data_IF_539141212304
#
_entry.id   IF_539141212304
#
_cell.length_a   1.000
_cell.length_b   1.000
_cell.length_c   1.000
_cell.angle_alpha   90.00
_cell.angle_beta   90.00
_cell.angle_gamma   90.00
#
_symmetry.space_group_name_H-M   'P 1'
#
loop_
_entity.id
_entity.type
_entity.pdbx_description
1 polymer ?
#
# COMPACT_ATOMS: atom_id res chain seq x y z
N UNK A 1 -17.56 10.54 9.28
CA UNK A 1 -17.31 11.70 9.44
C UNK A 1 -18.61 11.96 10.27
N UNK A 2 -18.41 13.24 11.28
CA UNK A 2 -19.50 13.33 11.95
C UNK A 2 -20.08 15.04 11.18
N UNK A 3 -21.25 14.98 10.79
CA UNK A 3 -21.76 16.72 10.32
C UNK A 3 -21.48 17.41 11.06
N UNK A 4 -20.70 18.56 10.74
CA UNK A 4 -20.55 19.93 11.42
C UNK A 4 -21.56 20.35 12.75
N UNK A 5 -22.95 19.91 11.99
CA UNK A 5 -23.99 20.82 13.49
C UNK A 5 -24.29 19.59 14.47
N UNK A 6 -23.34 18.34 14.57
CA UNK A 6 -23.68 17.53 15.57
C UNK A 6 -22.27 17.14 16.10
N UNK A 7 -21.34 17.70 15.87
CA UNK A 7 -20.00 17.56 16.33
C UNK A 7 -19.98 17.88 17.98
N UNK A 8 -19.19 16.98 18.72
CA UNK A 8 -19.29 17.08 20.54
C UNK A 8 -20.08 16.54 21.10
N UNK A 9 -21.04 15.95 20.37
CA UNK A 9 -22.24 15.48 21.50
C UNK A 9 -21.76 14.07 21.32
N UNK A 10 -20.52 13.46 21.50
CA UNK A 10 -20.08 12.10 21.52
C UNK A 10 -20.93 11.11 20.44
N UNK A 11 -21.00 11.28 19.29
CA UNK A 11 -21.86 10.90 18.56
C UNK A 11 -20.75 9.49 17.90
N UNK A 12 -19.53 10.37 17.08
CA UNK A 12 -18.25 9.71 16.79
C UNK A 12 -17.74 8.88 18.06
N UNK A 13 -17.72 9.09 19.80
CA UNK A 13 -17.43 8.18 20.24
C UNK A 13 -18.60 7.04 20.49
N UNK A 14 -19.61 7.39 20.47
CA UNK A 14 -20.92 6.13 20.77
C UNK A 14 -20.09 5.29 19.41
N UNK A 15 -20.69 5.47 18.11
CA UNK A 15 -19.83 4.59 17.16
C UNK A 15 -18.50 4.06 16.56
N UNK A 16 -17.65 4.56 17.53
CA UNK A 16 -16.79 3.94 18.23
C UNK A 16 -16.90 2.71 18.77
N UNK A 17 -17.25 3.11 20.06
CA UNK A 17 -17.26 2.29 20.85
C UNK A 17 -18.30 0.87 20.36
N UNK A 18 -19.06 1.16 19.59
CA UNK A 18 -20.23 0.11 18.86
C UNK A 18 -19.07 -0.89 18.28
N UNK A 19 -18.54 -0.11 17.20
CA UNK A 19 -17.49 -1.11 16.64
C UNK A 19 -16.25 -1.65 17.22
N UNK A 20 -15.94 -0.80 18.24
CA UNK A 20 -15.13 -1.95 19.21
C UNK A 20 -15.70 -3.47 19.98
N UNK A 21 -16.80 -3.03 20.66
CA UNK A 21 -17.70 -4.19 21.37
C UNK A 21 -17.66 -5.03 19.94
N UNK A 22 -18.10 -4.91 18.86
CA UNK A 22 -18.52 -5.96 18.19
C UNK A 22 -17.20 -6.56 17.47
N UNK A 23 -15.96 -5.87 17.15
CA UNK A 23 -15.09 -6.75 16.65
C UNK A 23 -13.23 -6.68 17.38
N UNK A 24 -14.02 -6.64 18.63
CA UNK A 24 -12.62 -6.56 19.68
C UNK A 24 -12.19 -8.03 19.58
N UNK A 25 -13.10 -9.06 19.62
CA UNK A 25 -12.66 -10.49 20.29
C UNK A 25 -13.13 -11.27 19.06
N UNK A 26 -13.20 -10.74 17.76
CA UNK A 26 -12.83 -11.24 16.49
C UNK A 26 -12.01 -10.93 15.91
N UNK A 27 -11.04 -10.20 16.19
CA UNK A 27 -9.50 -9.74 15.34
C UNK A 27 -8.69 -9.51 16.17
N UNK A 28 -7.38 -9.78 15.82
CA UNK A 28 -6.02 -9.50 16.58
C UNK A 28 -5.91 -7.79 16.91
N UNK A 29 -6.30 -7.32 15.90
CA UNK A 29 -5.41 -5.69 15.88
C UNK A 29 -6.73 -5.18 14.73
N UNK A 30 -6.82 -3.74 15.32
CA UNK A 30 -7.69 -2.97 14.33
C UNK A 30 -6.62 -1.65 14.46
N UNK A 31 -6.46 -1.06 12.95
CA UNK A 31 -6.02 -0.28 12.48
C UNK A 31 -6.43 1.02 11.67
N UNK A 32 -5.83 2.15 11.50
CA UNK A 32 -7.21 2.94 10.79
C UNK A 32 -5.74 4.16 10.59
N UNK A 33 -6.01 5.49 9.58
CA UNK A 33 -4.59 5.93 9.30
C UNK A 33 -5.57 7.47 9.40
N UNK A 34 -4.92 8.35 10.91
CA UNK A 34 -5.50 9.52 11.34
C UNK A 34 -4.95 10.48 10.66
N UNK A 35 -5.39 11.66 10.19
CA UNK A 35 -5.16 12.84 10.00
C UNK A 35 -4.82 13.71 10.75
N UNK A 36 -4.03 15.19 10.89
CA UNK A 36 -3.03 15.34 12.05
C UNK A 36 -3.98 16.23 12.32
N UNK A 37 -5.36 16.57 12.17
CA UNK A 37 -6.40 17.17 12.45
C UNK A 37 -6.45 16.68 14.31
N UNK A 38 -7.13 15.35 14.30
CA UNK A 38 -7.50 14.01 15.19
C UNK A 38 -6.36 13.22 15.79
N UNK A 39 -5.54 13.32 16.12
CA UNK A 39 -4.70 12.34 16.72
C UNK A 39 -4.76 12.32 18.24
N UNK A 40 -5.57 13.19 18.78
CA UNK A 40 -5.73 12.82 20.27
C UNK A 40 -7.09 11.85 20.10
N UNK A 41 -7.51 11.90 18.97
CA UNK A 41 -8.82 11.16 19.32
C UNK A 41 -8.94 9.71 19.75
N UNK A 42 -8.47 9.19 18.82
CA UNK A 42 -7.90 7.61 18.69
C UNK A 42 -7.58 6.76 19.64
N UNK A 43 -6.36 7.89 20.71
CA UNK A 43 -5.71 7.29 21.98
C UNK A 43 -6.75 7.37 22.94
N UNK A 44 -8.16 7.20 23.07
CA UNK A 44 -9.21 7.60 23.98
C UNK A 44 -9.77 6.18 23.82
N UNK A 45 -9.38 5.58 22.91
CA UNK A 45 -9.88 4.42 22.37
C UNK A 45 -9.29 3.19 22.53
N UNK A 46 -8.19 3.49 23.31
CA UNK A 46 -6.91 2.10 22.77
C UNK A 46 -5.74 1.92 21.97
N UNK A 47 -5.94 2.97 20.71
CA UNK A 47 -5.12 3.24 19.58
C UNK A 47 -3.83 3.73 19.85
N UNK A 48 -2.79 3.01 19.60
CA UNK A 48 -1.60 3.73 20.02
C UNK A 48 -0.79 3.97 18.13
N UNK A 49 -0.21 5.53 18.58
CA UNK A 49 0.81 5.88 17.22
C UNK A 49 1.82 4.82 16.91
N UNK A 50 1.72 4.10 15.38
CA UNK A 50 3.03 3.11 15.35
C UNK A 50 3.46 4.04 14.23
N UNK A 51 4.66 3.63 14.01
CA UNK A 51 5.84 4.63 13.09
C UNK A 51 6.15 3.99 12.34
N UNK A 52 5.90 4.45 10.97
CA UNK A 52 5.95 4.21 9.44
C UNK A 52 6.97 3.96 8.96
N UNK A 53 7.83 3.10 8.44
CA UNK A 53 9.29 3.36 7.44
C UNK A 53 8.94 2.96 5.76
N UNK A 54 9.66 3.79 5.20
CA UNK A 54 10.06 3.79 4.25
C UNK A 54 10.98 2.87 3.65
N UNK A 55 10.75 2.07 2.66
CA UNK A 55 11.93 0.87 2.12
C UNK A 55 12.31 1.52 0.53
N UNK A 56 13.31 1.75 0.30
CA UNK A 56 14.42 2.05 -0.70
C UNK A 56 15.95 1.44 -1.01
N UNK A 57 16.03 1.00 -2.24
CA UNK A 57 17.04 0.14 -2.40
C UNK A 57 18.18 1.47 -3.66
N UNK A 58 19.19 1.64 -3.55
CA UNK A 58 19.85 2.02 -4.67
C UNK A 58 20.15 0.97 -5.82
N UNK A 59 20.14 1.25 -6.84
CA UNK A 59 19.83 0.46 -8.54
C UNK A 59 20.80 1.05 -9.24
N UNK A 60 21.62 -0.02 -9.68
CA UNK A 60 22.29 0.17 -11.38
C UNK A 60 21.76 -0.61 -11.99
N UNK A 61 21.10 0.09 -13.11
CA UNK A 61 20.91 -0.42 -14.60
C UNK A 61 21.12 -1.39 -14.89
N UNK A 62 20.57 -2.43 -15.63
CA UNK A 62 20.63 -3.80 -16.41
C UNK A 62 20.07 -3.23 -17.15
N UNK A 63 20.36 -4.36 -18.06
CA UNK A 63 19.54 -4.37 -19.63
C UNK A 63 18.27 -5.12 -19.57
N UNK A 64 17.29 -4.51 -19.93
CA UNK A 64 16.16 -5.02 -19.89
C UNK A 64 16.17 -6.24 -20.28
N UNK A 65 15.44 -7.23 -19.51
CA UNK A 65 14.94 -8.41 -20.18
C UNK A 65 14.13 -8.23 -21.05
N UNK A 66 13.52 -9.26 -21.91
CA UNK A 66 13.02 -8.92 -23.37
C UNK A 66 11.50 -9.03 -22.66
N UNK A 67 11.00 -7.94 -23.43
CA UNK A 67 9.20 -8.36 -23.07
C UNK A 67 8.53 -6.94 -23.36
N UNK A 68 7.35 -6.50 -22.96
CA UNK A 68 6.61 -5.91 -23.47
C UNK A 68 6.11 -5.00 -22.02
N UNK A 69 5.84 -3.71 -22.23
CA UNK A 69 5.09 -2.61 -21.30
C UNK A 69 4.10 -2.41 -21.68
N UNK A 70 2.91 -2.27 -21.56
CA UNK A 70 1.39 -2.14 -22.10
C UNK A 70 1.16 -0.91 -21.04
N UNK A 71 0.85 0.34 -21.38
CA UNK A 71 0.35 1.28 -20.54
C UNK A 71 -1.09 0.95 -20.54
N UNK A 72 -1.70 1.17 -19.34
CA UNK A 72 -2.79 1.02 -19.11
C UNK A 72 -3.44 2.24 -19.04
N UNK A 73 -4.91 2.69 -18.66
CA UNK A 73 -5.33 3.80 -18.23
C UNK A 73 -6.56 3.48 -17.39
N UNK A 74 -6.20 4.22 -16.06
CA UNK A 74 -7.69 4.39 -15.13
C UNK A 74 -8.90 4.94 -15.41
N UNK A 75 -9.13 5.78 -16.28
CA UNK A 75 -10.66 5.72 -16.78
C UNK A 75 -11.02 4.78 -17.74
N UNK A 76 -10.20 3.42 -18.28
CA UNK A 76 -10.90 2.67 -19.31
C UNK A 76 -11.58 2.06 -18.44
N UNK A 77 -13.22 1.46 -18.65
CA UNK A 77 -13.35 0.11 -17.98
C UNK A 77 -12.96 -1.26 -18.16
N UNK A 78 -12.36 -1.32 -19.86
CA UNK A 78 -11.81 -2.67 -19.72
C UNK A 78 -10.56 -2.71 -18.95
N UNK A 79 -9.46 -2.16 -19.04
CA UNK A 79 -8.48 -1.89 -18.55
C UNK A 79 -8.79 -1.84 -16.76
N UNK A 80 -10.04 -0.92 -15.84
CA UNK A 80 -10.31 -1.23 -14.71
C UNK A 80 -10.34 -2.64 -14.77
N UNK A 81 -11.32 -3.00 -15.30
CA UNK A 81 -11.98 -4.88 -14.94
C UNK A 81 -10.86 -5.33 -15.23
N UNK A 82 -9.97 -5.69 -16.02
CA UNK A 82 -8.98 -6.36 -16.05
C UNK A 82 -7.69 -6.51 -14.63
N UNK A 83 -7.69 -4.56 -14.36
CA UNK A 83 -6.75 -4.83 -13.18
C UNK A 83 -7.82 -5.37 -11.72
N UNK A 84 -9.01 -4.81 -11.90
CA UNK A 84 -9.82 -5.62 -10.48
C UNK A 84 -10.02 -7.16 -10.70
N UNK A 85 -10.19 -7.98 -11.47
CA UNK A 85 -10.25 -9.42 -11.95
C UNK A 85 -8.35 -10.01 -11.41
N UNK A 86 -7.28 -8.81 -11.43
CA UNK A 86 -6.17 -9.84 -11.45
C UNK A 86 -5.81 -9.65 -9.90
N UNK A 87 -6.98 -8.44 -8.88
CA UNK A 87 -6.57 -8.18 -7.91
C UNK A 87 -6.88 -8.58 -7.10
N UNK A 88 -8.03 -9.44 -7.55
CA UNK A 88 -9.03 -10.38 -6.51
C UNK A 88 -8.17 -11.76 -6.34
N UNK A 89 -7.61 -12.33 -7.48
CA UNK A 89 -6.88 -13.37 -8.04
C UNK A 89 -5.19 -13.06 -7.05
N UNK A 90 -5.01 -12.13 -6.48
CA UNK A 90 -3.47 -12.02 -6.48
C UNK A 90 -3.24 -12.36 -5.40
N UNK A 91 -1.82 -12.71 -5.51
CA UNK A 91 -0.50 -13.31 -4.29
C UNK A 91 -0.81 -11.97 -3.21
N UNK A 92 -0.32 -12.22 -1.97
CA UNK A 92 -0.16 -10.90 -1.20
C UNK A 92 1.26 -10.35 -1.80
N UNK A 93 1.62 -8.73 -2.00
CA UNK A 93 2.82 -8.07 -2.86
C UNK A 93 3.82 -8.65 -1.41
N UNK A 94 3.68 -9.34 -0.44
CA UNK A 94 4.59 -9.42 0.75
C UNK A 94 4.06 -10.41 1.45
N UNK A 95 4.65 -11.54 1.67
CA UNK A 95 4.76 -12.52 2.45
C UNK A 95 4.88 -12.03 4.15
N UNK A 96 5.63 -10.46 4.28
CA UNK A 96 6.34 -10.40 5.55
C UNK A 96 4.59 -9.30 6.33
N UNK A 97 4.42 -8.57 5.17
CA UNK A 97 3.45 -7.54 5.59
C UNK A 97 2.47 -7.40 4.34
N UNK A 98 1.04 -7.04 4.04
CA UNK A 98 0.21 -7.06 2.96
C UNK A 98 -1.10 -7.64 3.86
N UNK A 99 -2.07 -6.38 2.82
CA UNK A 99 -3.32 -6.76 2.96
C UNK A 99 -4.10 -7.03 1.98
N UNK A 100 -5.02 -8.02 2.76
CA UNK A 100 -6.39 -9.50 1.87
C UNK A 100 -7.17 -8.56 1.28
N UNK A 101 -7.77 -8.82 0.48
CA UNK A 101 -9.18 -8.30 0.10
C UNK A 101 -9.53 -7.20 -0.45
N UNK A 102 -8.61 -5.97 -0.26
CA UNK A 102 -8.37 -4.75 -0.70
C UNK A 102 -8.62 -3.97 -2.19
N UNK A 103 -9.11 -4.96 -2.92
CA UNK A 103 -9.78 -4.87 -4.30
C UNK A 103 -10.52 -3.23 -4.10
N UNK A 104 -11.48 -3.46 -3.67
CA UNK A 104 -11.73 -1.49 -3.28
C UNK A 104 -11.40 -0.45 -3.76
N UNK A 105 -10.30 -0.67 -2.11
CA UNK A 105 -9.28 0.32 -2.04
C UNK A 105 -8.16 0.82 -3.09
N UNK A 106 -7.53 -0.53 -4.11
CA UNK A 106 -6.55 -0.90 -4.71
C UNK A 106 -7.47 0.18 -5.96
N UNK A 107 -8.75 -0.04 -6.66
CA UNK A 107 -9.33 0.51 -7.39
C UNK A 107 -9.79 2.15 -7.46
N UNK A 108 -9.79 2.61 -5.69
CA UNK A 108 -10.17 3.96 -5.95
C UNK A 108 -8.22 4.77 -5.89
N UNK A 109 -7.69 3.92 -5.60
CA UNK A 109 -6.17 4.56 -6.38
C UNK A 109 -5.90 4.50 -7.47
N UNK A 110 -6.44 3.45 -8.51
CA UNK A 110 -6.78 2.78 -10.09
C UNK A 110 -7.18 4.31 -11.12
N UNK A 111 -8.43 5.01 -9.95
CA UNK A 111 -9.25 5.85 -10.63
C UNK A 111 -8.85 7.26 -10.50
N UNK A 112 -8.57 7.36 -9.40
CA UNK A 112 -8.38 8.89 -8.74
C UNK A 112 -7.26 9.10 -8.65
N UNK A 113 -6.02 8.58 -8.27
CA UNK A 113 -4.79 8.67 -7.81
C UNK A 113 -3.57 8.78 -9.11
N UNK A 114 -3.57 7.12 -9.55
CA UNK A 114 -2.64 6.28 -10.23
C UNK A 114 -3.18 6.53 -11.59
N UNK A 115 -4.31 7.20 -12.34
CA UNK A 115 -5.17 6.81 -13.44
C UNK A 115 -4.60 6.66 -14.68
N UNK A 116 -2.87 7.63 -14.58
CA UNK A 116 -1.93 7.69 -15.25
C UNK A 116 -0.45 7.33 -15.40
N UNK A 117 -1.02 6.24 -14.43
CA UNK A 117 0.59 5.34 -13.88
C UNK A 117 0.73 3.94 -13.28
N UNK A 118 -0.33 2.90 -14.68
CA UNK A 118 -0.62 1.88 -14.15
C UNK A 118 -0.08 1.11 -15.82
N UNK A 119 0.45 0.04 -15.76
CA UNK A 119 1.28 -0.27 -16.58
C UNK A 119 1.34 -2.14 -16.50
N UNK A 120 0.97 -3.05 -17.24
CA UNK A 120 1.03 -4.01 -17.50
C UNK A 120 2.06 -4.92 -17.88
N UNK A 121 2.77 -5.97 -17.46
CA UNK A 121 4.03 -6.38 -17.62
C UNK A 121 3.18 -7.89 -17.85
N UNK A 122 3.90 -7.94 -19.70
CA UNK A 122 2.68 -9.22 -20.20
C UNK A 122 3.69 -10.72 -20.37
N UNK A 123 4.55 -10.61 -20.18
CA UNK A 123 5.04 -11.64 -19.27
C UNK A 123 5.61 -12.07 -18.07
N UNK A 124 5.52 -11.16 -17.44
CA UNK A 124 5.22 -11.41 -15.87
C UNK A 124 3.93 -11.63 -15.06
N UNK A 125 2.92 -11.31 -16.21
CA UNK A 125 1.25 -11.59 -16.10
C UNK A 125 0.90 -10.33 -14.82
N UNK A 126 1.85 -9.35 -15.14
CA UNK A 126 1.58 -8.52 -14.05
C UNK A 126 1.18 -7.32 -14.41
N UNK A 127 0.18 -6.52 -13.38
CA UNK A 127 -0.14 -4.89 -13.00
C UNK A 127 0.79 -4.40 -12.08
N UNK A 128 1.73 -3.30 -12.79
CA UNK A 128 2.71 -2.23 -12.04
C UNK A 128 1.76 -1.22 -11.53
N UNK A 129 2.10 -0.44 -10.56
CA UNK A 129 2.14 1.40 -10.19
C UNK A 129 3.09 1.40 -9.98
N UNK A 130 3.57 2.19 -10.71
CA UNK A 130 4.94 3.07 -10.39
C UNK A 130 4.68 4.29 -11.06
N UNK A 131 5.73 5.39 -10.80
CA UNK A 131 5.80 6.75 -10.56
C UNK A 131 7.23 6.95 -11.25
N UNK A 132 7.57 7.38 -11.66
CA UNK A 132 9.09 8.25 -12.23
C UNK A 132 9.72 9.39 -12.09
N UNK A 133 10.37 9.97 -11.34
CA UNK A 133 10.45 11.28 -10.86
C UNK A 133 12.81 11.42 -11.10
N UNK A 134 12.45 11.92 -12.28
CA UNK A 134 14.47 12.14 -12.31
C UNK A 134 15.04 10.96 -12.44
N UNK A 135 15.50 10.58 -11.31
CA UNK A 135 16.47 9.07 -11.06
C UNK A 135 15.93 8.37 -10.13
N UNK A 136 14.90 8.31 -9.63
CA UNK A 136 14.02 7.75 -8.81
C UNK A 136 12.92 7.00 -9.50
N UNK A 137 12.88 5.68 -8.94
CA UNK A 137 11.36 4.87 -9.25
C UNK A 137 10.53 5.01 -8.02
N UNK A 138 9.53 5.00 -7.92
CA UNK A 138 8.32 5.12 -6.94
C UNK A 138 7.09 4.15 -6.80
N UNK A 139 7.88 2.57 -6.42
CA UNK A 139 7.11 1.31 -6.80
C UNK A 139 5.91 1.51 -5.81
N UNK A 140 4.68 1.66 -6.09
CA UNK A 140 2.99 1.51 -5.42
C UNK A 140 2.73 0.11 -5.25
N UNK A 141 2.73 -0.78 -6.45
CA UNK A 141 1.71 -2.16 -6.21
C UNK A 141 3.15 -3.15 -7.03
N UNK A 142 2.52 -4.10 -7.04
CA UNK A 142 2.74 -5.07 -7.86
C UNK A 142 1.74 -6.19 -7.83
N UNK A 143 0.52 -6.59 -9.04
CA UNK A 143 -0.05 -6.99 -8.86
C UNK A 143 -0.56 -8.40 -9.60
N UNK A 144 -0.02 -9.63 -9.33
CA UNK A 144 -0.36 -10.76 -9.83
C UNK A 144 -0.24 -12.06 -9.27
N UNK A 145 -1.00 -12.89 -10.00
CA UNK A 145 -1.60 -14.29 -9.99
C UNK A 145 -0.21 -15.13 -8.94
N UNK A 146 0.96 -14.50 -9.46
CA UNK A 146 1.98 -15.69 -9.45
C UNK A 146 2.73 -14.63 -8.96
N UNK A 147 4.20 -15.64 -8.05
CA UNK A 147 4.78 -14.96 -7.28
C UNK A 147 5.80 -14.48 -8.85
N UNK A 148 6.36 -13.13 -8.02
CA UNK A 148 7.37 -12.00 -9.59
C UNK A 148 8.92 -11.97 -9.13
N UNK A 149 9.26 -12.30 -9.82
CA UNK A 149 10.86 -11.72 -10.07
C UNK A 149 10.59 -10.23 -9.91
N UNK A 150 11.17 -9.81 -9.14
CA UNK A 150 11.48 -8.40 -9.08
C UNK A 150 12.33 -7.70 -9.35
N UNK A 151 13.39 -8.68 -10.14
CA UNK A 151 14.73 -8.09 -10.95
C UNK A 151 14.38 -7.86 -12.09
N UNK A 152 13.16 -8.76 -12.56
CA UNK A 152 13.07 -8.55 -13.92
C UNK A 152 11.99 -7.26 -14.17
N UNK A 153 11.02 -7.26 -13.19
CA UNK A 153 10.05 -5.86 -13.36
C UNK A 153 11.37 -4.58 -12.74
N UNK A 154 12.24 -4.91 -12.27
CA UNK A 154 12.88 -3.17 -12.17
C UNK A 154 13.62 -2.95 -13.26
N UNK A 155 14.03 -4.24 -13.79
CA UNK A 155 15.23 -3.97 -15.29
C UNK A 155 13.88 -3.57 -16.42
N UNK A 156 12.79 -3.97 -16.44
CA UNK A 156 11.86 -3.25 -17.55
C UNK A 156 11.56 -1.59 -17.11
N UNK A 157 10.69 -1.14 -15.76
CA UNK A 157 10.66 -0.17 -15.86
C UNK A 157 11.83 0.91 -15.30
N UNK A 158 12.76 0.27 -15.07
CA UNK A 158 14.19 1.12 -15.28
C UNK A 158 15.10 1.93 -16.35
N UNK A 159 15.75 3.40 -16.30
CA UNK A 159 16.42 3.33 -17.54
C UNK A 159 17.68 3.45 -17.15
N UNK A 160 18.66 4.11 -17.90
CA UNK A 160 20.37 4.42 -17.38
C UNK A 160 20.47 5.23 -16.44
N UNK A 161 19.24 6.24 -16.34
CA UNK A 161 19.89 7.25 -15.47
C UNK A 161 19.13 6.56 -13.75
N UNK A 162 18.26 5.92 -14.03
CA UNK A 162 17.65 5.33 -12.89
C UNK A 162 18.90 4.76 -11.54
N UNK A 163 18.87 5.83 -10.49
CA UNK A 163 19.89 5.20 -9.52
C UNK A 163 19.22 4.59 -8.05
N UNK A 164 17.83 4.55 -8.13
CA UNK A 164 17.24 4.77 -6.81
C UNK A 164 15.97 3.96 -6.89
N UNK A 165 15.43 3.11 -6.45
CA UNK A 165 14.06 2.62 -6.26
C UNK A 165 13.20 2.85 -4.94
N UNK A 166 12.37 2.93 -4.51
CA UNK A 166 11.72 3.71 -2.95
C UNK A 166 10.17 2.39 -3.36
N UNK A 167 9.81 1.53 -2.32
CA UNK A 167 8.61 0.53 -2.25
C UNK A 167 7.82 1.68 -1.48
N UNK A 168 6.56 1.44 -2.09
CA UNK A 168 5.12 1.85 -1.27
C UNK A 168 4.48 0.57 -0.50
N UNK A 169 5.69 -0.50 -0.38
CA UNK A 169 4.54 -1.45 0.70
C UNK A 169 6.07 -2.11 1.00
N UNK A 170 6.53 -2.98 2.00
CA UNK A 170 6.82 -3.76 2.32
C UNK A 170 7.56 -4.93 1.80
N UNK A 171 8.54 -4.45 1.05
CA UNK A 171 9.71 -5.52 0.13
C UNK A 171 9.73 -6.70 1.30
N UNK A 172 9.94 -8.04 0.65
CA UNK A 172 10.42 -9.44 1.02
C UNK A 172 11.18 -10.30 0.07
N UNK A 173 11.45 -9.82 -1.03
CA UNK A 173 12.08 -10.07 -2.16
C UNK A 173 13.41 -10.69 -1.60
N UNK A 174 13.93 -11.68 -2.02
CA UNK A 174 15.55 -12.71 -1.43
C UNK A 174 16.45 -11.35 -2.36
N UNK A 175 16.09 -11.53 -3.73
CA UNK A 175 17.40 -11.28 -4.42
C UNK A 175 17.51 -10.13 -4.28
N UNK A 176 16.95 -9.19 -3.99
CA UNK A 176 17.35 -7.27 -3.30
C UNK A 176 17.32 -7.32 -1.94
N UNK A 177 18.61 -6.40 -2.00
CA UNK A 177 18.62 -5.79 -0.46
C UNK A 177 18.36 -4.21 -0.59
N UNK A 178 17.49 -3.68 0.82
CA UNK A 178 16.40 -2.79 0.60
C UNK A 178 17.49 -2.09 1.79
N UNK A 179 17.00 -1.05 1.97
CA UNK A 179 17.53 0.36 3.08
C UNK A 179 15.92 0.95 3.62
N UNK A 180 16.02 1.14 5.02
CA UNK A 180 15.02 1.73 5.41
C UNK A 180 14.81 3.02 6.65
N UNK A 181 14.01 3.94 6.50
CA UNK A 181 13.72 5.03 7.16
C UNK A 181 12.62 5.30 7.54
N UNK A 182 12.64 5.74 9.12
CA UNK A 182 11.47 5.70 9.85
C UNK A 182 10.88 7.21 9.06
N UNK A 183 9.62 7.56 8.56
CA UNK A 183 9.35 8.33 7.73
C UNK A 183 8.23 9.21 8.44
N UNK A 184 7.92 10.50 8.65
CA UNK A 184 6.16 10.81 9.53
C UNK A 184 5.34 11.48 8.09
N UNK A 185 4.52 10.86 7.74
CA UNK A 185 3.58 10.84 6.84
C UNK A 185 2.57 11.93 7.41
N UNK A 186 1.87 12.34 6.31
CA UNK A 186 0.68 13.35 6.67
C UNK A 186 -0.67 12.33 6.83
N UNK A 187 -0.50 11.17 7.42
CA UNK A 187 -1.26 10.71 7.84
C UNK A 187 -0.17 9.66 9.07
N UNK A 188 -0.84 9.33 10.26
CA UNK A 188 -0.18 8.71 11.40
C UNK A 188 -0.85 7.20 11.30
N UNK A 189 -0.62 6.57 11.13
CA UNK A 189 -0.84 5.28 11.59
C UNK A 189 -0.86 4.74 12.77
N UNK A 190 -2.53 4.75 13.54
CA UNK A 190 -2.90 3.94 14.75
C UNK A 190 -3.07 2.73 14.53
N UNK A 191 -2.76 2.07 15.77
CA UNK A 191 -3.18 0.63 15.65
C UNK A 191 -3.98 0.08 17.34
N UNK A 192 -4.43 -0.95 17.12
CA UNK A 192 -4.93 -1.41 18.55
C UNK A 192 -4.86 -2.93 18.51
N UNK A 193 -3.86 -3.54 19.61
CA UNK A 193 -4.09 -4.93 19.91
C UNK A 193 -4.78 -5.71 20.42
N UNK A 194 -5.44 -6.49 20.32
CA UNK A 194 -6.04 -7.42 21.41
C UNK A 194 -5.13 -8.36 22.05
N UNK A 195 -5.08 -8.50 23.21
CA UNK A 195 -4.59 -9.31 24.44
C UNK A 195 -3.21 -9.02 24.29
N UNK A 196 -2.35 -9.63 24.06
CA UNK A 196 -0.64 -9.76 23.54
C UNK A 196 -0.39 -9.77 22.67
N UNK A 197 -0.96 -9.46 21.86
CA UNK A 197 -0.70 -8.85 20.04
C UNK A 197 -0.19 -7.92 20.11
N UNK A 198 0.76 -7.84 18.75
CA UNK A 198 1.65 -6.92 18.50
C UNK A 198 1.82 -6.42 17.18
N UNK A 199 1.62 -5.19 16.84
CA UNK A 199 1.61 -4.49 15.43
C UNK A 199 3.22 -5.40 14.72
N UNK A 200 3.45 -5.83 14.10
CA UNK A 200 4.75 -6.35 13.18
C UNK A 200 5.55 -4.80 13.38
N UNK A 201 6.87 -4.75 13.58
CA UNK A 201 7.93 -3.48 13.45
C UNK A 201 8.54 -3.82 12.03
N UNK A 202 8.51 -2.66 11.95
CA UNK A 202 9.53 -2.27 11.06
C UNK A 202 8.78 -2.51 9.46
N UNK A 203 7.25 -2.38 9.22
CA UNK A 203 6.86 -2.33 8.31
C UNK A 203 6.54 -1.52 7.44
N UNK A 204 5.93 -1.10 6.27
CA UNK A 204 5.44 -0.43 5.44
C UNK A 204 4.04 -0.49 4.60
N UNK A 205 2.50 -0.26 5.80
CA UNK A 205 1.41 -0.50 4.80
C UNK A 205 1.50 0.09 3.57
N UNK A 206 1.10 -1.44 2.66
CA UNK A 206 0.49 -1.10 1.34
C UNK A 206 0.02 0.09 0.42
N UNK A 207 0.28 1.10 0.15
CA UNK A 207 -0.30 2.28 -0.36
C UNK A 207 -1.63 1.76 -1.00
N UNK A 208 -1.86 1.52 -1.29
CA UNK A 208 -2.91 1.11 -2.60
C UNK A 208 -3.64 0.05 -1.87
N UNK A 209 -3.77 -0.31 -0.13
CA UNK A 209 -4.73 -0.37 0.43
C UNK A 209 -4.67 0.37 1.96
N UNK A 210 -4.70 1.39 1.76
CA UNK A 210 -4.68 2.58 3.27
C UNK A 210 -6.19 3.49 2.24
N UNK A 211 -6.83 3.28 4.16
CA UNK A 211 -8.25 4.19 3.44
C UNK A 211 -8.54 5.22 4.10
#
# INVERSE_FOLDING_TARGET
MTHPDYRNRGLSAKLMNKVLQEYENRYDLMYLFANQSVLDFYPKFGFERVEEVQFSMDYSWTKPTAGGIRKLDGRDPYHLNFIYRLATERVPVSNRFSTQNAQGILMFYCIYIFPDDLYYLEEEDAVIIYTKEGKQIDLYDVISKNEIDIEAILSRISSKDTSKIVFHYTPDNKNITTKSQVVNGDHVLFVRANGNHKYPFHVKHPVTSQA
#
